data_IF_160720646222
#
_entry.id   IF_160720646222
#
_cell.length_a   1.000
_cell.length_b   1.000
_cell.length_c   1.000
_cell.angle_alpha   90.00
_cell.angle_beta   90.00
_cell.angle_gamma   90.00
#
_symmetry.space_group_name_H-M   'P 1'
#
loop_
_entity.id
_entity.type
_entity.pdbx_description
1 polymer ?
#
# COMPACT_ATOMS: atom_id res chain seq x y z
N UNK A 1 -15.85 26.17 72.12
CA UNK A 1 -16.50 24.70 71.06
C UNK A 1 -16.64 25.30 69.68
N UNK A 2 -17.17 26.26 69.47
CA UNK A 2 -17.07 26.45 67.98
C UNK A 2 -15.78 26.96 67.36
N UNK A 3 -15.21 27.69 68.00
CA UNK A 3 -13.78 27.85 67.46
C UNK A 3 -12.51 27.02 67.12
N UNK A 4 -12.65 26.27 67.37
CA UNK A 4 -12.32 25.36 67.49
C UNK A 4 -12.44 24.26 66.59
N UNK A 5 -13.87 24.04 66.47
CA UNK A 5 -14.38 22.82 65.05
C UNK A 5 -14.25 24.15 63.80
N UNK A 6 -14.16 25.10 64.07
CA UNK A 6 -13.80 26.23 62.77
C UNK A 6 -12.05 25.76 62.45
N UNK A 7 -11.50 25.81 63.16
CA UNK A 7 -9.80 25.28 63.18
C UNK A 7 -9.78 24.02 62.04
N UNK A 8 -10.47 23.15 62.97
CA UNK A 8 -10.03 21.67 62.34
C UNK A 8 -11.13 22.19 60.60
N UNK A 9 -12.60 22.54 60.82
CA UNK A 9 -12.58 22.40 59.52
C UNK A 9 -11.75 22.31 58.48
N UNK A 10 -11.51 24.34 58.78
CA UNK A 10 -10.31 24.66 57.66
C UNK A 10 -8.79 24.08 57.51
N UNK A 11 -8.51 23.41 58.54
CA UNK A 11 -7.40 22.20 58.29
C UNK A 11 -7.15 20.60 57.32
N UNK A 12 -8.89 20.20 57.60
CA UNK A 12 -9.26 19.32 56.81
C UNK A 12 -9.49 19.96 55.72
N UNK A 13 -10.04 21.00 55.05
CA UNK A 13 -10.56 21.27 53.90
C UNK A 13 -9.62 21.34 53.17
N UNK A 14 -8.43 22.14 53.75
CA UNK A 14 -7.04 22.49 53.31
C UNK A 14 -6.36 21.09 52.69
N UNK A 15 -6.09 20.10 53.85
CA UNK A 15 -5.33 18.94 53.82
C UNK A 15 -6.05 17.89 52.61
N UNK A 16 -7.31 17.74 52.14
CA UNK A 16 -7.94 17.66 51.13
C UNK A 16 -8.06 17.94 50.02
N UNK A 17 -7.19 19.55 50.04
CA UNK A 17 -7.22 20.33 48.70
C UNK A 17 -5.62 19.91 48.37
N UNK A 18 -4.70 19.88 48.90
CA UNK A 18 -3.45 19.21 49.19
C UNK A 18 -3.64 18.09 48.49
N UNK A 19 -3.95 17.04 48.99
CA UNK A 19 -4.04 15.75 48.64
C UNK A 19 -4.69 15.37 47.40
N UNK A 20 -5.60 16.22 46.57
CA UNK A 20 -6.18 16.12 44.92
C UNK A 20 -5.36 16.69 44.16
N UNK A 21 -4.41 17.56 45.04
CA UNK A 21 -3.39 18.18 43.65
C UNK A 21 -2.07 17.93 43.89
N UNK A 22 -1.74 16.83 45.16
CA UNK A 22 -0.55 15.75 44.74
C UNK A 22 -1.13 14.90 43.71
N UNK A 23 -2.27 14.17 44.19
CA UNK A 23 -2.98 13.67 43.23
C UNK A 23 -2.98 13.82 41.55
N UNK A 24 -3.12 14.76 41.10
CA UNK A 24 -3.45 15.63 39.66
C UNK A 24 -2.15 15.53 39.38
N UNK A 25 -1.01 15.62 39.93
CA UNK A 25 0.15 16.67 39.85
C UNK A 25 0.99 14.90 39.14
N UNK A 26 0.58 13.83 40.29
CA UNK A 26 1.05 12.19 39.65
C UNK A 26 0.72 11.99 38.67
N UNK A 27 -0.48 11.87 38.08
CA UNK A 27 -1.01 11.99 37.49
C UNK A 27 -1.19 12.78 35.97
N UNK A 28 -0.40 13.77 35.84
CA UNK A 28 0.17 14.65 34.66
C UNK A 28 1.67 13.73 34.52
N UNK A 29 2.67 13.55 35.56
CA UNK A 29 3.81 12.96 35.74
C UNK A 29 4.11 11.73 34.40
N UNK A 30 2.68 10.87 34.94
CA UNK A 30 2.65 9.80 34.24
C UNK A 30 2.13 10.13 32.89
N UNK A 31 1.26 10.73 32.76
CA UNK A 31 1.01 10.93 31.26
C UNK A 31 1.95 11.63 30.35
N UNK A 32 2.74 12.91 30.79
CA UNK A 32 4.11 13.10 30.23
C UNK A 32 4.95 11.93 29.56
N UNK A 33 5.43 10.77 30.88
CA UNK A 33 5.94 10.45 30.36
C UNK A 33 5.61 9.00 29.43
N UNK A 34 4.10 9.21 29.29
CA UNK A 34 3.72 8.24 28.12
C UNK A 34 3.61 9.16 26.91
N UNK A 35 3.19 10.64 26.59
CA UNK A 35 3.30 10.85 25.73
C UNK A 35 4.31 10.84 25.14
N UNK A 36 5.76 11.45 25.87
CA UNK A 36 8.00 11.38 25.42
C UNK A 36 7.87 9.86 24.57
N UNK A 37 7.07 8.58 25.77
CA UNK A 37 7.78 7.60 25.09
C UNK A 37 6.76 7.20 23.86
N UNK A 38 5.57 7.77 23.58
CA UNK A 38 4.80 7.67 22.31
C UNK A 38 5.19 8.92 21.41
N UNK A 39 6.04 9.89 21.38
CA UNK A 39 6.83 10.48 20.77
C UNK A 39 7.92 9.70 19.99
N UNK A 40 8.92 9.07 20.73
CA UNK A 40 9.95 8.27 20.51
C UNK A 40 9.36 7.12 19.74
N UNK A 41 8.47 6.74 20.04
CA UNK A 41 8.26 5.27 19.28
C UNK A 41 7.85 5.94 17.75
N UNK A 42 6.93 6.90 17.38
CA UNK A 42 6.45 7.29 16.50
C UNK A 42 8.19 7.99 15.80
N UNK A 43 8.43 8.73 15.86
CA UNK A 43 9.55 9.11 15.39
C UNK A 43 10.80 7.46 14.99
N UNK A 44 10.77 6.49 15.66
CA UNK A 44 11.15 4.97 15.29
C UNK A 44 10.95 4.50 13.85
N UNK A 45 9.45 4.63 14.12
CA UNK A 45 8.48 4.32 13.39
C UNK A 45 8.73 5.03 11.52
N UNK A 46 8.64 6.39 11.58
CA UNK A 46 9.04 7.50 10.81
C UNK A 46 10.43 6.66 10.07
N UNK A 47 10.99 6.57 11.01
CA UNK A 47 12.50 6.35 10.76
C UNK A 47 12.42 4.84 9.74
N UNK A 48 11.76 3.62 10.11
CA UNK A 48 11.67 2.47 9.71
C UNK A 48 10.68 2.74 8.22
N UNK A 49 9.70 3.53 8.19
CA UNK A 49 9.06 3.80 6.95
C UNK A 49 9.90 4.39 5.95
N UNK A 50 10.80 5.51 6.45
CA UNK A 50 11.91 6.09 5.19
C UNK A 50 12.93 4.99 4.62
N UNK A 51 13.64 4.01 5.57
CA UNK A 51 14.09 2.79 4.80
C UNK A 51 13.58 2.41 4.43
N UNK A 52 12.36 1.59 4.97
CA UNK A 52 11.42 0.74 3.66
C UNK A 52 10.87 1.36 2.40
N UNK A 53 10.81 2.48 2.68
CA UNK A 53 10.39 3.42 1.71
C UNK A 53 11.87 3.51 0.43
N UNK A 54 13.33 3.65 0.69
CA UNK A 54 14.46 3.30 0.27
C UNK A 54 14.29 2.08 -0.62
N UNK A 55 14.37 0.90 0.37
CA UNK A 55 14.83 -0.29 -0.15
C UNK A 55 13.14 -0.89 -1.16
N UNK A 56 12.52 -0.27 -0.93
CA UNK A 56 11.46 -0.56 -2.17
C UNK A 56 11.85 0.66 -3.25
N UNK A 57 12.03 1.23 -3.20
CA UNK A 57 12.66 2.36 -4.03
C UNK A 57 14.00 1.96 -5.07
N UNK A 58 15.07 1.00 -4.67
CA UNK A 58 15.96 0.30 -4.86
C UNK A 58 15.52 -1.04 -5.32
N UNK A 59 14.64 -1.50 -5.05
CA UNK A 59 13.65 -2.90 -5.50
C UNK A 59 13.59 -2.70 -6.77
N UNK A 60 12.67 -1.80 -7.01
CA UNK A 60 11.52 -0.95 -7.82
C UNK A 60 12.68 -0.77 -9.24
N UNK A 61 13.97 -0.08 -8.75
CA UNK A 61 15.37 0.63 -10.03
C UNK A 61 15.77 -0.69 -9.85
N UNK A 62 15.86 -1.96 -9.53
CA UNK A 62 16.72 -3.29 -10.15
C UNK A 62 15.89 -3.96 -11.54
N UNK A 63 16.94 -3.67 -12.09
CA UNK A 63 17.19 -4.49 -13.77
C UNK A 63 15.82 -5.98 -13.63
N UNK A 64 16.64 -6.14 -12.43
CA UNK A 64 15.98 -7.56 -11.90
C UNK A 64 14.45 -7.48 -12.19
N UNK A 65 14.02 -6.35 -10.74
CA UNK A 65 12.76 -6.09 -10.81
C UNK A 65 11.44 -5.93 -12.60
N UNK A 66 12.17 -5.03 -13.47
CA UNK A 66 11.90 -4.92 -14.95
C UNK A 66 11.73 -6.26 -15.62
N UNK A 67 12.63 -6.31 -15.77
CA UNK A 67 12.72 -7.91 -16.56
C UNK A 67 11.83 -8.95 -16.35
N UNK A 68 11.48 -9.12 -14.30
CA UNK A 68 10.71 -9.80 -14.44
C UNK A 68 9.23 -9.54 -14.21
N UNK A 69 9.11 -8.54 -14.28
CA UNK A 69 8.14 -7.32 -15.11
C UNK A 69 7.61 -8.03 -16.34
N UNK A 70 8.28 -7.53 -17.27
CA UNK A 70 8.61 -7.55 -18.72
C UNK A 70 8.36 -9.30 -18.90
N UNK A 71 8.72 -10.16 -18.20
CA UNK A 71 8.70 -11.42 -18.45
C UNK A 71 6.93 -12.10 -17.89
N UNK A 72 6.21 -11.10 -17.00
CA UNK A 72 5.51 -11.63 -16.44
C UNK A 72 3.99 -11.22 -17.80
N UNK A 73 4.21 -9.81 -17.71
CA UNK A 73 3.56 -9.56 -19.16
C UNK A 73 3.63 -10.57 -20.29
N UNK A 74 4.18 -11.19 -20.74
CA UNK A 74 4.72 -11.98 -21.96
C UNK A 74 3.89 -13.23 -21.33
N UNK A 75 3.89 -13.57 -20.13
CA UNK A 75 3.09 -14.80 -19.81
C UNK A 75 2.20 -14.82 -19.99
N UNK A 76 1.52 -13.66 -19.32
CA UNK A 76 -0.12 -13.21 -19.30
C UNK A 76 -0.66 -13.10 -20.13
N UNK A 77 -0.23 -12.19 -21.68
CA UNK A 77 -0.30 -12.09 -22.78
C UNK A 77 -0.22 -13.33 -23.64
N UNK A 78 0.82 -14.00 -23.87
CA UNK A 78 0.36 -15.73 -24.55
C UNK A 78 -0.92 -16.41 -24.07
N UNK A 79 -1.28 -16.61 -22.46
CA UNK A 79 -1.72 -17.21 -22.40
C UNK A 79 -3.04 -16.69 -22.72
N UNK A 80 -3.36 -15.22 -22.24
CA UNK A 80 -4.59 -14.63 -22.37
C UNK A 80 -4.62 -14.66 -24.51
N UNK A 81 -3.83 -14.97 -24.71
CA UNK A 81 -3.70 -15.32 -26.84
C UNK A 81 -4.01 -16.51 -26.92
N UNK A 82 -3.66 -17.91 -26.35
CA UNK A 82 -4.02 -19.64 -26.08
C UNK A 82 -5.27 -19.32 -25.75
N UNK A 83 -5.79 -19.15 -25.10
CA UNK A 83 -7.64 -19.23 -24.68
C UNK A 83 -8.11 -18.33 -25.65
N UNK A 84 -8.25 -17.09 -26.75
CA UNK A 84 -8.82 -16.96 -27.11
C UNK A 84 -8.77 -17.77 -28.53
N UNK A 85 -7.46 -18.11 -28.87
CA UNK A 85 -7.44 -19.19 -29.84
C UNK A 85 -7.59 -20.37 -30.09
N UNK A 86 -8.36 -20.82 -28.85
CA UNK A 86 -8.56 -21.94 -28.67
C UNK A 86 -10.29 -22.01 -28.45
N UNK A 87 -11.16 -20.80 -28.39
CA UNK A 87 -12.28 -20.59 -27.88
C UNK A 87 -12.73 -20.23 -29.74
N UNK A 88 -11.58 -19.97 -30.11
CA UNK A 88 -12.38 -19.29 -31.91
C UNK A 88 -12.18 -20.94 -32.53
N UNK A 89 -11.12 -21.41 -32.59
CA UNK A 89 -10.84 -23.24 -32.93
C UNK A 89 -12.46 -23.54 -32.63
N UNK A 90 -12.85 -23.72 -31.45
CA UNK A 90 -14.25 -24.20 -31.13
C UNK A 90 -15.25 -23.96 -31.86
N UNK A 91 -15.46 -22.61 -32.86
CA UNK A 91 -16.65 -22.19 -32.86
C UNK A 91 -16.47 -22.12 -34.17
N UNK A 92 -14.96 -21.89 -35.30
CA UNK A 92 -15.26 -21.84 -36.55
C UNK A 92 -13.74 -22.82 -36.77
N UNK A 93 -13.96 -24.04 -36.44
CA UNK A 93 -13.14 -25.24 -37.03
C UNK A 93 -12.50 -25.27 -38.57
N UNK A 94 -12.88 -24.40 -38.95
CA UNK A 94 -12.36 -24.29 -41.06
C UNK A 94 -11.12 -22.82 -41.02
N UNK A 95 -10.70 -22.04 -40.19
CA UNK A 95 -10.20 -21.40 -39.97
C UNK A 95 -8.77 -21.75 -39.91
N UNK A 96 -8.01 -20.94 -40.71
CA UNK A 96 -6.53 -21.23 -41.36
C UNK A 96 -5.62 -19.80 -40.01
N UNK A 97 -4.98 -20.49 -39.16
CA UNK A 97 -4.37 -19.14 -38.93
C UNK A 97 -2.63 -19.45 -39.21
N UNK A 98 -2.16 -18.02 -39.55
CA UNK A 98 -1.07 -18.15 -40.01
C UNK A 98 0.14 -18.30 -39.70
N UNK A 99 0.32 -18.16 -38.41
CA UNK A 99 1.47 -18.99 -37.55
C UNK A 99 0.76 -17.97 -35.95
N UNK A 100 1.64 -19.32 -34.95
CA UNK A 100 1.71 -18.51 -33.92
C UNK A 100 2.73 -17.78 -33.14
N UNK A 101 2.48 -16.39 -32.93
CA UNK A 101 3.40 -15.10 -32.66
C UNK A 101 4.06 -15.73 -31.74
N UNK A 102 3.82 -16.29 -31.15
CA UNK A 102 4.96 -16.57 -29.99
C UNK A 102 5.80 -18.27 -29.61
N UNK A 103 5.78 -18.85 -30.86
CA UNK A 103 7.15 -19.48 -31.37
C UNK A 103 8.04 -18.72 -31.46
N UNK A 104 9.29 -19.21 -30.89
CA UNK A 104 10.48 -18.44 -30.47
C UNK A 104 11.25 -18.99 -31.79
N UNK A 105 11.27 -17.63 -32.58
CA UNK A 105 12.25 -18.01 -34.12
C UNK A 105 13.64 -17.60 -33.57
N UNK A 106 13.99 -18.77 -33.89
CA UNK A 106 15.76 -17.93 -33.05
C UNK A 106 16.60 -16.71 -33.87
N UNK A 107 15.78 -15.63 -34.66
CA UNK A 107 15.42 -14.64 -35.51
C UNK A 107 15.45 -12.91 -33.86
N UNK A 108 14.59 -13.44 -33.64
CA UNK A 108 13.26 -12.91 -32.76
C UNK A 108 14.09 -12.59 -31.14
N UNK A 109 15.03 -13.46 -30.93
CA UNK A 109 15.64 -13.50 -29.43
C UNK A 109 16.35 -12.93 -29.33
N UNK A 110 17.02 -11.86 -30.36
CA UNK A 110 17.65 -10.33 -30.45
C UNK A 110 16.55 -9.47 -30.62
N UNK A 111 15.68 -9.01 -30.90
CA UNK A 111 14.70 -8.22 -31.51
C UNK A 111 13.57 -7.95 -30.33
N UNK A 112 14.08 -6.65 -29.61
CA UNK A 112 13.07 -6.00 -28.99
C UNK A 112 11.84 -5.55 -29.40
N UNK A 113 10.79 -5.87 -28.73
CA UNK A 113 9.56 -5.88 -29.47
C UNK A 113 9.08 -4.59 -29.10
N UNK A 114 8.76 -4.00 -29.71
CA UNK A 114 8.50 -2.13 -29.41
C UNK A 114 6.71 -2.21 -28.91
N UNK A 115 6.74 -1.99 -27.87
CA UNK A 115 5.94 -1.87 -27.22
C UNK A 115 4.88 -0.56 -26.37
N UNK A 116 5.88 0.15 -27.04
CA UNK A 116 4.71 1.87 -27.48
C UNK A 116 3.81 1.90 -28.36
N UNK A 117 3.23 0.60 -29.17
CA UNK A 117 2.28 0.39 -30.15
C UNK A 117 1.08 0.42 -28.65
N UNK A 118 0.25 1.76 -29.45
CA UNK A 118 -0.88 1.82 -28.11
C UNK A 118 -2.20 0.76 -28.83
N UNK A 119 -2.92 0.70 -27.56
CA UNK A 119 -4.23 -0.44 -27.82
C UNK A 119 -4.93 0.35 -27.80
N UNK A 120 -5.35 0.20 -29.43
CA UNK A 120 -6.39 1.07 -30.18
C UNK A 120 -7.93 0.43 -29.34
N UNK A 121 -8.18 0.09 -28.54
CA UNK A 121 -9.69 0.06 -27.92
C UNK A 121 -10.82 1.19 -28.89
N UNK A 122 -11.30 0.59 -29.92
CA UNK A 122 -11.95 1.31 -30.99
C UNK A 122 -13.53 0.20 -30.04
N UNK A 123 -14.21 1.12 -29.00
CA UNK A 123 -15.46 0.71 -28.65
C UNK A 123 -16.63 1.10 -29.38
N UNK A 124 -17.16 0.30 -30.32
CA UNK A 124 -18.44 0.64 -30.78
C UNK A 124 -19.83 0.17 -30.12
N UNK A 125 -19.78 1.61 -29.26
CA UNK A 125 -21.22 1.64 -29.10
C UNK A 125 -21.98 2.20 -30.14
N UNK A 126 -22.99 1.45 -29.93
CA UNK A 126 -24.52 1.26 -31.23
C UNK A 126 -25.00 2.69 -31.08
N UNK A 127 -24.94 3.26 -32.46
CA UNK A 127 -26.36 4.38 -32.50
C UNK A 127 -27.81 4.29 -32.33
N UNK A 128 -28.19 4.46 -31.15
CA UNK A 128 -29.39 4.85 -31.00
C UNK A 128 -30.18 5.91 -31.61
N UNK A 129 -30.93 5.90 -32.03
CA UNK A 129 -32.01 6.33 -33.45
C UNK A 129 -32.63 7.39 -32.17
N UNK A 130 -32.67 8.93 -32.64
CA UNK A 130 -34.35 9.51 -32.13
C UNK A 130 -35.06 9.12 -32.12
#
# INVERSE_FOLDING_TARGET
MILTLRAANKELKAGVGQELVAFAELWVKELEGEVENMWTELESLRSQRRELEQDVGVMRSSRGFESGLKKMGRVIYEFGYRVVLERLRGKHSEMTIERDPFVECPKDANVEMDLDQPFEARYLYGNGTI
#
